data_IF_968230867039
#
_entry.id   IF_968230867039
#
_cell.length_a   1.000
_cell.length_b   1.000
_cell.length_c   1.000
_cell.angle_alpha   90.00
_cell.angle_beta   90.00
_cell.angle_gamma   90.00
#
_symmetry.space_group_name_H-M   'P 1'
#
loop_
_entity.id
_entity.type
_entity.pdbx_description
1 polymer ?
#
# COMPACT_ATOMS: atom_id res chain seq x y z
N UNK A 1 5.18 -11.07 29.54
CA UNK A 1 4.75 -10.98 28.31
C UNK A 1 3.88 -10.08 27.73
N UNK A 2 3.99 -9.27 27.78
CA UNK A 2 2.42 -7.99 27.57
C UNK A 2 2.62 -7.64 26.09
N UNK A 3 1.91 -8.60 25.52
CA UNK A 3 2.03 -8.38 23.95
C UNK A 3 1.57 -6.96 23.41
N UNK A 4 2.49 -5.85 22.99
CA UNK A 4 2.38 -4.52 22.85
C UNK A 4 0.77 -4.62 21.71
N UNK A 5 -0.38 -3.42 21.79
CA UNK A 5 -1.02 -3.59 20.50
C UNK A 5 -0.31 -3.60 19.38
N UNK A 6 0.56 -2.84 19.39
CA UNK A 6 1.04 -3.18 18.00
C UNK A 6 1.29 -4.70 17.55
N UNK A 7 1.73 -5.54 17.92
CA UNK A 7 2.10 -6.77 17.95
C UNK A 7 0.86 -7.66 17.56
N UNK A 8 -0.21 -7.17 18.31
CA UNK A 8 -1.55 -7.86 17.78
C UNK A 8 -2.21 -7.66 16.42
N UNK A 9 -2.01 -6.01 16.32
CA UNK A 9 -2.32 -4.96 14.75
C UNK A 9 -1.08 -5.93 13.85
N UNK A 10 0.24 -6.39 13.78
CA UNK A 10 0.85 -6.47 12.64
C UNK A 10 0.45 -8.11 12.75
N UNK A 11 -0.01 -9.05 13.74
CA UNK A 11 -0.23 -10.64 13.34
C UNK A 11 -1.90 -10.31 12.73
N UNK A 12 -2.31 -9.70 13.53
CA UNK A 12 -3.70 -9.49 12.68
C UNK A 12 -3.73 -9.32 11.10
N UNK A 13 -3.27 -8.46 10.90
CA UNK A 13 -2.75 -7.88 9.56
C UNK A 13 -2.56 -9.02 8.42
N UNK A 14 -0.62 -9.64 9.00
CA UNK A 14 -0.64 -10.91 8.20
C UNK A 14 -1.36 -12.10 8.34
N UNK A 15 -1.99 -12.53 9.16
CA UNK A 15 -2.77 -13.33 9.53
C UNK A 15 -4.15 -13.31 8.65
N UNK A 16 -4.64 -12.11 8.71
CA UNK A 16 -5.96 -11.64 7.39
C UNK A 16 -5.42 -11.77 6.00
N UNK A 17 -4.48 -11.50 5.69
CA UNK A 17 -4.02 -10.95 4.62
C UNK A 17 -3.49 -12.72 3.92
N UNK A 18 -3.16 -13.31 4.90
CA UNK A 18 -2.88 -14.82 4.47
C UNK A 18 -4.16 -15.94 4.79
N UNK A 19 -5.35 -15.55 5.63
CA UNK A 19 -6.65 -15.86 5.19
C UNK A 19 -7.09 -15.60 3.68
N UNK A 20 -7.02 -14.20 3.73
CA UNK A 20 -8.06 -14.04 2.14
C UNK A 20 -6.65 -14.76 1.31
N UNK A 21 -5.34 -14.63 1.09
CA UNK A 21 -4.99 -15.63 0.02
C UNK A 21 -5.30 -16.79 -0.02
N UNK A 22 -5.74 -17.38 1.43
CA UNK A 22 -6.03 -18.78 1.14
C UNK A 22 -7.38 -18.82 0.51
N UNK A 23 -8.52 -18.31 0.65
CA UNK A 23 -9.63 -18.39 0.47
C UNK A 23 -9.88 -17.73 -1.15
N UNK A 24 -8.83 -16.56 -1.73
CA UNK A 24 -8.59 -16.38 -3.10
C UNK A 24 -7.82 -17.46 -4.22
N UNK A 25 -7.01 -17.82 -3.57
CA UNK A 25 -5.92 -18.08 -4.31
C UNK A 25 -5.26 -17.37 -4.93
N UNK A 26 -3.67 -18.12 -5.07
CA UNK A 26 -2.47 -17.12 -5.84
C UNK A 26 -2.87 -16.44 -7.01
N UNK A 27 -3.50 -17.38 -7.49
CA UNK A 27 -3.64 -16.98 -9.32
C UNK A 27 -4.46 -15.69 -9.56
N UNK A 28 -5.67 -15.83 -8.84
CA UNK A 28 -6.60 -14.37 -8.62
C UNK A 28 -6.07 -13.73 -8.08
N UNK A 29 -5.19 -13.26 -6.88
CA UNK A 29 -4.60 -12.25 -6.41
C UNK A 29 -3.40 -11.45 -7.09
N UNK A 30 -2.33 -12.22 -7.81
CA UNK A 30 -1.58 -11.96 -9.17
C UNK A 30 -2.56 -11.61 -10.01
N UNK A 31 -3.30 -11.86 -10.55
CA UNK A 31 -3.94 -11.43 -11.58
C UNK A 31 -4.81 -10.14 -11.05
N UNK A 32 -5.37 -9.40 -10.06
CA UNK A 32 -5.66 -8.43 -9.03
C UNK A 32 -4.77 -7.53 -9.30
N UNK A 33 -3.61 -8.15 -8.83
CA UNK A 33 -2.57 -6.98 -8.76
C UNK A 33 -2.02 -6.41 -10.34
N UNK A 34 -2.50 -7.50 -11.21
CA UNK A 34 -1.59 -7.07 -12.85
C UNK A 34 -2.72 -6.02 -12.91
N UNK A 35 -4.16 -6.57 -12.65
CA UNK A 35 -5.05 -5.58 -13.14
C UNK A 35 -4.88 -4.51 -12.14
N UNK A 36 -4.73 -3.98 -11.46
CA UNK A 36 -4.50 -2.44 -10.63
C UNK A 36 -2.95 -2.19 -11.50
N UNK A 37 -1.95 -2.55 -11.54
CA UNK A 37 -1.20 -2.25 -12.50
C UNK A 37 -1.27 -1.52 -13.46
N UNK A 38 -2.23 -2.03 -14.87
CA UNK A 38 -2.47 -1.65 -15.62
C UNK A 38 -3.43 -1.10 -15.69
N UNK A 39 -4.46 -0.56 -15.34
CA UNK A 39 -5.38 0.15 -14.41
C UNK A 39 -4.80 1.36 -14.39
N UNK A 40 -3.89 1.26 -13.83
CA UNK A 40 -2.98 2.85 -13.10
C UNK A 40 -2.46 3.61 -14.62
N UNK A 41 -2.06 2.55 -15.16
CA UNK A 41 -0.87 2.97 -16.33
C UNK A 41 -1.81 3.05 -17.56
N UNK A 42 -2.68 2.43 -17.85
CA UNK A 42 -4.09 3.11 -18.49
C UNK A 42 -4.16 4.33 -18.21
N UNK A 43 -4.48 4.88 -16.83
CA UNK A 43 -5.11 5.78 -16.45
C UNK A 43 -4.61 7.04 -16.34
N UNK A 44 -3.44 7.11 -16.19
CA UNK A 44 -2.01 7.60 -16.79
C UNK A 44 -1.94 8.06 -18.32
N UNK A 45 -1.96 7.18 -18.82
CA UNK A 45 -1.83 7.01 -20.38
C UNK A 45 -2.86 7.85 -21.17
N UNK A 46 -3.70 7.25 -20.88
CA UNK A 46 -4.65 7.78 -21.65
C UNK A 46 -5.86 9.26 -21.00
N UNK A 47 -5.47 9.40 -19.31
CA UNK A 47 -6.26 10.32 -18.87
C UNK A 47 -6.44 11.77 -20.57
N UNK A 48 -5.21 12.40 -21.13
CA UNK A 48 -5.66 12.99 -21.97
C UNK A 48 -7.07 13.38 -23.27
N UNK A 49 -6.81 11.85 -23.67
CA UNK A 49 -7.76 11.83 -24.24
C UNK A 49 -9.60 11.64 -24.00
N UNK A 50 -9.19 11.53 -22.60
CA UNK A 50 -10.77 10.93 -22.09
C UNK A 50 -11.17 12.90 -21.51
N UNK A 51 -10.18 13.40 -21.21
CA UNK A 51 -10.32 14.72 -20.69
C UNK A 51 -10.94 15.82 -21.78
N UNK A 52 -10.75 15.14 -23.42
CA UNK A 52 -11.11 16.32 -24.30
C UNK A 52 -12.89 15.94 -24.13
N UNK A 53 -13.37 15.14 -23.80
CA UNK A 53 -14.91 14.34 -23.67
C UNK A 53 -15.39 15.01 -22.66
N UNK A 54 -14.57 15.17 -21.46
CA UNK A 54 -15.22 15.79 -20.11
C UNK A 54 -15.24 17.73 -20.53
N UNK A 55 -14.23 18.27 -21.70
CA UNK A 55 -13.94 19.24 -21.27
C UNK A 55 -15.96 20.23 -21.63
N UNK A 56 -16.67 20.00 -22.21
CA UNK A 56 -18.47 20.28 -22.39
C UNK A 56 -18.44 20.49 -20.41
N UNK A 57 -18.35 19.66 -19.90
CA UNK A 57 -19.44 19.03 -18.29
C UNK A 57 -18.24 19.56 -17.98
N UNK A 58 -17.06 19.61 -17.74
CA UNK A 58 -16.19 20.18 -16.38
C UNK A 58 -15.27 21.35 -16.77
N UNK A 59 -15.31 22.41 -16.64
CA UNK A 59 -14.46 23.60 -16.98
C UNK A 59 -12.82 23.62 -16.33
N UNK A 60 -12.96 23.22 -14.86
CA UNK A 60 -11.56 23.39 -14.53
C UNK A 60 -11.48 22.07 -14.70
N UNK A 61 -9.72 22.49 -15.39
CA UNK A 61 -9.09 21.50 -16.01
C UNK A 61 -8.51 20.79 -14.59
N UNK A 62 -7.94 20.99 -13.55
CA UNK A 62 -7.77 19.98 -12.70
C UNK A 62 -8.71 18.84 -12.02
N UNK A 63 -10.12 19.12 -12.23
CA UNK A 63 -11.33 18.53 -11.53
C UNK A 63 -11.15 17.46 -13.13
N UNK A 64 -11.26 17.98 -14.17
CA UNK A 64 -11.51 16.96 -15.43
C UNK A 64 -9.99 16.11 -15.44
N UNK A 65 -9.27 16.69 -14.93
CA UNK A 65 -7.96 15.65 -15.11
C UNK A 65 -7.71 14.47 -14.31
N UNK A 66 -8.44 14.81 -12.94
CA UNK A 66 -8.73 13.37 -11.80
C UNK A 66 -9.78 12.87 -12.21
N UNK A 67 -11.51 13.53 -13.09
CA UNK A 67 -12.21 12.42 -13.24
C UNK A 67 -11.92 12.17 -14.57
N UNK A 68 -11.10 12.03 -15.55
CA UNK A 68 -10.58 11.63 -16.63
C UNK A 68 -9.86 10.41 -15.97
N UNK A 69 -8.59 10.52 -14.99
CA UNK A 69 -7.96 9.07 -14.06
C UNK A 69 -9.16 8.12 -13.64
N UNK A 70 -9.76 8.75 -12.84
CA UNK A 70 -10.30 7.85 -12.12
C UNK A 70 -11.66 7.31 -13.04
N UNK A 71 -12.14 7.81 -13.98
CA UNK A 71 -13.40 6.71 -14.69
C UNK A 71 -12.80 5.70 -15.62
N UNK A 72 -11.23 5.99 -16.05
CA UNK A 72 -10.71 5.06 -16.62
C UNK A 72 -9.95 4.05 -15.79
N UNK A 73 -9.59 4.31 -14.27
CA UNK A 73 -9.17 3.20 -13.53
C UNK A 73 -10.11 2.89 -12.89
N UNK A 74 -11.56 2.77 -12.93
CA UNK A 74 -12.82 2.36 -12.47
C UNK A 74 -12.89 1.12 -13.44
N UNK A 75 -13.37 1.66 -14.66
CA UNK A 75 -13.54 1.07 -15.83
C UNK A 75 -12.42 0.17 -16.23
N UNK A 76 -11.11 0.00 -16.01
CA UNK A 76 -10.28 -0.71 -16.57
C UNK A 76 -10.57 -1.58 -14.93
N UNK A 77 -10.20 -1.05 -13.51
CA UNK A 77 -10.57 -2.29 -12.83
C UNK A 77 -12.30 -2.88 -12.82
N UNK A 78 -13.31 -2.78 -13.27
CA UNK A 78 -14.45 -3.76 -13.39
C UNK A 78 -14.16 -4.68 -15.04
N UNK A 79 -13.32 -4.15 -15.86
CA UNK A 79 -13.01 -5.01 -16.92
C UNK A 79 -12.11 -6.18 -16.61
N UNK A 80 -11.08 -5.51 -16.17
CA UNK A 80 -9.79 -6.30 -15.31
C UNK A 80 -10.58 -7.69 -14.11
N UNK A 81 -11.72 -6.80 -13.21
CA UNK A 81 -12.16 -8.03 -12.49
C UNK A 81 -13.19 -8.57 -13.32
N UNK A 82 -13.89 -8.23 -13.85
CA UNK A 82 -14.55 -9.88 -15.08
C UNK A 82 -13.74 -10.69 -15.65
N UNK A 83 -12.38 -10.30 -16.09
CA UNK A 83 -11.63 -10.94 -16.39
C UNK A 83 -11.46 -11.81 -15.80
N UNK A 84 -11.01 -11.42 -14.51
CA UNK A 84 -10.24 -11.84 -13.28
C UNK A 84 -11.27 -13.49 -12.92
N UNK A 85 -13.12 -13.19 -13.06
CA UNK A 85 -13.82 -13.56 -12.54
C UNK A 85 -14.25 -15.10 -14.20
N UNK A 86 -14.21 -14.39 -14.83
CA UNK A 86 -14.34 -15.47 -16.30
C UNK A 86 -13.06 -16.62 -16.15
N UNK A 87 -11.64 -16.11 -15.44
CA UNK A 87 -10.36 -17.04 -14.84
C UNK A 87 -10.51 -17.84 -13.67
N UNK A 88 -11.26 -17.27 -12.97
CA UNK A 88 -11.77 -17.95 -11.86
C UNK A 88 -12.71 -19.26 -12.14
N UNK A 89 -13.72 -19.18 -13.12
CA UNK A 89 -14.35 -20.14 -13.73
C UNK A 89 -13.69 -21.43 -14.31
N UNK A 90 -12.88 -20.95 -15.42
CA UNK A 90 -11.95 -21.80 -15.79
C UNK A 90 -10.58 -22.81 -14.69
N UNK A 91 -10.71 -22.06 -14.10
CA UNK A 91 -9.22 -22.83 -13.17
C UNK A 91 -9.96 -23.42 -11.96
N UNK A 92 -10.97 -23.30 -11.29
CA UNK A 92 -11.60 -24.01 -10.97
C UNK A 92 -11.91 -25.69 -11.24
N UNK A 93 -12.10 -25.66 -12.78
CA UNK A 93 -12.22 -27.05 -13.67
C UNK A 93 -11.00 -27.49 -13.71
N UNK A 94 -9.84 -26.84 -13.16
CA UNK A 94 -8.77 -27.94 -13.77
C UNK A 94 -8.44 -28.74 -12.60
N UNK A 95 -9.29 -28.48 -11.54
CA UNK A 95 -8.78 -29.82 -10.03
C UNK A 95 -7.47 -29.31 -9.14
N UNK A 96 -6.58 -28.01 -9.71
CA UNK A 96 -5.33 -27.65 -9.24
C UNK A 96 -5.83 -26.38 -7.60
N UNK A 97 -7.35 -26.63 -7.78
CA UNK A 97 -7.59 -25.54 -6.71
C UNK A 97 -6.87 -25.28 -5.11
N UNK A 98 -6.42 -26.85 -4.11
CA UNK A 98 -5.64 -26.84 -3.37
C UNK A 98 -3.99 -26.54 -3.28
N UNK A 99 -3.02 -26.57 -4.10
CA UNK A 99 -2.30 -25.97 -4.67
C UNK A 99 -1.71 -24.27 -4.81
N UNK A 100 -3.02 -23.82 -5.24
CA UNK A 100 -3.39 -22.57 -5.44
C UNK A 100 -3.70 -22.14 -4.49
N UNK A 101 -4.24 -22.35 -3.37
CA UNK A 101 -4.51 -21.94 -2.13
C UNK A 101 -3.42 -21.63 -1.45
N UNK A 102 -2.83 -22.83 -1.56
CA UNK A 102 -1.39 -22.81 -0.43
C UNK A 102 -0.55 -21.86 -0.85
N UNK A 103 -0.75 -21.53 -1.96
CA UNK A 103 0.40 -20.45 -2.80
C UNK A 103 -0.02 -19.57 -2.60
N UNK A 104 -1.67 -19.16 -2.18
CA UNK A 104 -2.43 -17.97 -2.06
C UNK A 104 -1.89 -17.30 -0.68
N UNK A 105 -1.92 -18.96 0.25
CA UNK A 105 -1.41 -18.41 1.89
C UNK A 105 -0.12 -17.54 2.09
N UNK A 106 0.67 -18.38 1.35
CA UNK A 106 2.21 -17.68 1.20
C UNK A 106 2.24 -16.57 0.67
N UNK A 107 1.90 -16.08 -0.33
CA UNK A 107 1.43 -15.16 -1.07
C UNK A 107 1.15 -13.80 0.01
N UNK A 108 -0.57 -14.15 0.72
CA UNK A 108 -1.13 -13.83 1.50
C UNK A 108 -0.21 -13.23 2.44
N UNK A 109 0.27 -13.76 3.02
CA UNK A 109 1.91 -13.38 4.06
C UNK A 109 2.61 -12.41 3.55
N UNK A 110 3.27 -12.56 2.43
CA UNK A 110 4.27 -11.67 1.91
C UNK A 110 3.69 -9.93 1.83
N UNK A 111 2.31 -10.23 1.23
CA UNK A 111 1.41 -9.44 1.14
C UNK A 111 0.97 -8.78 2.65
N UNK A 112 1.10 -8.90 3.43
CA UNK A 112 0.52 -8.79 5.05
C UNK A 112 2.13 -8.19 5.26
N UNK A 113 2.56 -8.46 5.38
CA UNK A 113 4.17 -7.92 5.66
C UNK A 113 4.41 -6.94 4.96
N UNK A 114 4.19 -6.70 3.64
CA UNK A 114 4.45 -5.27 2.93
C UNK A 114 3.77 -4.29 3.49
N UNK A 115 2.21 -4.35 3.41
CA UNK A 115 1.30 -3.70 3.88
C UNK A 115 2.17 -3.30 5.57
N UNK A 116 2.00 -4.11 5.82
CA UNK A 116 2.16 -3.70 7.56
C UNK A 116 4.15 -2.77 7.53
N UNK A 117 4.95 -2.91 6.89
CA UNK A 117 6.45 -2.49 6.38
C UNK A 117 5.96 -1.02 5.95
N UNK A 118 4.75 -0.44 5.16
CA UNK A 118 4.71 0.43 4.50
C UNK A 118 3.83 1.50 5.28
N UNK A 119 2.87 0.87 6.38
CA UNK A 119 2.10 1.40 7.24
C UNK A 119 3.28 2.14 8.39
N UNK A 120 4.21 1.06 8.73
CA UNK A 120 5.30 1.20 9.73
C UNK A 120 6.34 2.60 8.86
N UNK A 121 6.91 2.28 7.74
CA UNK A 121 7.37 3.50 6.79
C UNK A 121 6.50 4.94 7.03
N UNK A 122 5.13 5.11 6.18
CA UNK A 122 4.51 6.19 6.80
C UNK A 122 4.68 6.79 8.27
N UNK A 123 4.09 5.99 9.42
CA UNK A 123 4.55 6.52 10.75
C UNK A 123 5.44 6.76 11.03
N UNK A 124 7.13 6.32 10.92
CA UNK A 124 7.98 6.91 10.87
C UNK A 124 8.49 8.21 9.98
N UNK A 125 7.42 8.46 9.06
CA UNK A 125 7.68 9.62 8.18
C UNK A 125 7.06 10.91 8.56
N UNK A 126 5.26 10.76 9.65
CA UNK A 126 4.83 11.49 9.97
C UNK A 126 4.97 12.08 11.53
N UNK A 127 6.20 11.74 11.91
CA UNK A 127 6.77 12.62 13.28
C UNK A 127 5.57 12.31 14.43
N UNK A 128 4.85 11.30 14.28
CA UNK A 128 4.22 11.23 15.33
C UNK A 128 5.37 10.73 16.57
N UNK A 129 5.28 11.03 18.01
CA UNK A 129 6.40 10.24 19.25
C UNK A 129 5.94 9.01 19.05
N UNK A 130 6.71 8.22 18.10
CA UNK A 130 6.62 6.18 18.40
C UNK A 130 7.28 5.93 18.81
N UNK A 131 8.77 6.36 19.54
CA UNK A 131 9.97 6.49 20.01
C UNK A 131 10.00 5.08 21.12
N UNK A 132 8.57 5.48 22.12
CA UNK A 132 7.96 4.89 23.39
C UNK A 132 7.91 3.65 22.75
N UNK A 133 6.87 3.39 21.30
CA UNK A 133 6.12 1.83 20.94
C UNK A 133 7.30 1.33 20.50
N UNK A 134 7.94 1.60 19.54
CA UNK A 134 8.90 1.08 18.63
C UNK A 134 10.18 0.12 19.63
N UNK A 135 10.47 0.75 20.62
CA UNK A 135 11.49 -0.08 21.60
C UNK A 135 11.02 -1.39 22.32
N UNK A 136 9.47 -1.18 22.49
CA UNK A 136 9.41 -2.55 23.16
C UNK A 136 8.62 -4.13 22.06
N UNK A 137 8.10 -3.39 20.35
CA UNK A 137 8.28 -4.57 19.66
C UNK A 137 8.70 -5.64 19.28
N UNK A 138 9.01 -6.75 19.78
CA UNK A 138 9.61 -7.89 18.89
C UNK A 138 9.58 -8.30 17.78
N UNK A 139 8.57 -7.63 17.16
CA UNK A 139 8.35 -8.08 15.80
C UNK A 139 8.70 -6.77 15.04
N UNK A 140 8.44 -5.31 15.41
CA UNK A 140 9.39 -4.25 14.99
C UNK A 140 10.64 -5.00 14.23
N UNK A 141 11.17 -4.78 15.49
CA UNK A 141 12.77 -5.47 15.07
C UNK A 141 13.07 -6.17 13.58
N UNK A 142 12.36 -6.77 13.31
CA UNK A 142 12.24 -7.85 12.34
C UNK A 142 11.97 -6.99 11.15
N UNK A 143 11.15 -6.24 10.97
CA UNK A 143 10.80 -5.56 9.90
C UNK A 143 11.80 -4.42 9.37
N UNK A 144 12.46 -3.88 9.86
CA UNK A 144 14.37 -3.05 9.88
C UNK A 144 14.53 -3.19 8.77
N UNK A 145 15.04 -4.54 8.42
CA UNK A 145 15.60 -4.87 7.17
C UNK A 145 14.49 -4.32 5.84
N UNK A 146 13.43 -5.02 5.89
CA UNK A 146 12.50 -4.94 5.02
C UNK A 146 11.86 -2.98 4.59
N UNK A 147 12.05 -2.15 6.22
CA UNK A 147 11.31 -0.86 6.18
C UNK A 147 12.84 -0.45 5.61
N UNK A 148 13.63 -0.35 5.80
CA UNK A 148 15.39 0.40 5.43
C UNK A 148 15.22 0.01 3.45
N UNK A 149 15.15 -1.43 2.91
CA UNK A 149 14.73 -1.70 1.75
C UNK A 149 13.90 -0.91 0.91
N UNK A 150 12.59 -0.96 1.44
CA UNK A 150 11.70 0.18 0.90
C UNK A 150 12.22 1.53 0.87
N UNK A 151 12.85 1.84 2.07
CA UNK A 151 13.45 3.36 2.13
C UNK A 151 14.39 4.02 0.81
N UNK A 152 14.75 2.85 0.51
CA UNK A 152 15.70 3.08 -0.73
C UNK A 152 15.55 3.27 -1.82
N UNK A 153 13.91 3.05 -2.07
CA UNK A 153 13.02 3.54 -3.31
C UNK A 153 12.22 4.91 -3.16
N UNK A 154 12.42 5.46 -1.84
CA UNK A 154 11.56 6.49 -2.03
C UNK A 154 12.36 7.98 -2.24
N UNK A 155 12.09 8.81 -3.05
CA UNK A 155 13.31 9.62 -3.58
C UNK A 155 13.38 10.72 -2.63
N UNK A 156 14.57 11.38 -3.29
CA UNK A 156 15.24 12.77 -2.07
C UNK A 156 13.70 14.00 -1.49
N UNK A 157 12.68 13.84 -2.39
CA UNK A 157 11.80 14.55 -1.63
C UNK A 157 11.48 14.49 0.03
N UNK A 158 12.06 13.68 0.26
CA UNK A 158 12.48 13.11 2.09
C UNK A 158 12.93 14.03 2.66
N UNK A 159 14.29 13.95 2.17
CA UNK A 159 15.43 15.05 2.76
C UNK A 159 14.80 16.50 2.92
N UNK A 160 13.55 17.18 2.23
CA UNK A 160 13.77 18.40 2.31
C UNK A 160 12.39 18.28 3.83
N UNK A 161 11.43 17.35 4.25
CA UNK A 161 10.75 17.21 5.10
C UNK A 161 11.54 17.11 6.55
N UNK A 162 12.72 16.30 6.50
CA UNK A 162 13.52 16.06 7.45
C UNK A 162 14.50 17.94 7.83
N UNK A 163 14.25 18.60 7.25
CA UNK A 163 15.14 19.98 7.32
C UNK A 163 14.07 21.20 7.98
N UNK A 164 12.60 20.83 8.02
CA UNK A 164 12.03 21.76 8.75
C UNK A 164 11.80 21.13 10.40
N UNK A 165 11.84 20.37 10.49
CA UNK A 165 11.65 19.90 11.97
C UNK A 165 12.95 19.98 12.91
N UNK A 166 14.28 20.40 12.23
CA UNK A 166 15.24 20.50 13.09
C UNK A 166 15.97 22.16 13.13
N UNK A 167 14.71 23.30 12.95
CA UNK A 167 14.87 24.34 13.67
C UNK A 167 14.57 24.63 14.90
N UNK A 168 13.46 24.01 15.08
CA UNK A 168 12.47 24.16 16.34
C UNK A 168 12.66 23.91 17.81
N UNK A 169 14.24 23.10 17.80
CA UNK A 169 14.55 22.74 18.63
C UNK A 169 15.86 24.04 19.91
N UNK A 170 16.30 24.73 18.84
CA UNK A 170 17.25 25.47 19.37
C UNK A 170 16.70 26.64 20.04
N UNK A 171 15.82 27.27 20.15
CA UNK A 171 15.12 28.83 20.25
C UNK A 171 14.37 28.16 21.71
N UNK A 172 14.01 27.29 22.64
CA UNK A 172 13.80 27.04 23.92
C UNK A 172 14.81 26.54 24.59
N UNK A 173 15.85 27.12 24.57
CA UNK A 173 16.93 26.73 25.89
C UNK A 173 17.38 28.42 25.84
N UNK A 174 16.32 29.06 26.52
CA UNK A 174 16.90 30.46 27.37
C UNK A 174 16.62 29.91 28.56
N UNK A 175 17.06 29.54 29.23
CA UNK A 175 17.37 29.62 31.14
C UNK A 175 18.46 30.90 31.01
N UNK A 176 17.31 31.17 32.13
CA UNK A 176 18.32 32.74 32.66
C UNK A 176 18.70 31.80 34.31
N UNK A 177 20.01 31.41 34.29
CA UNK A 177 20.67 31.36 35.64
C UNK A 177 21.42 32.30 35.97
N UNK A 178 22.18 33.07 36.95
CA UNK A 178 21.21 32.80 38.34
C UNK A 178 20.30 33.77 38.85
#
# INVERSE_FOLDING_TARGET
MVGNWVDYFIIGAIGLSAVTGLFRGFVKELIALCVWVVAIWLSFRYSPQVELWLQPYLHEKSIRTVAAVIAIFLTALIAGGLFNALLSFILNRSGLSGTDRILGMGFGVVRGVFIVALIALVIKMTSIPFETYTRQSLLYAKFDPVVNWISQFVPEFIKQVKVFDGDDKEIIDITPAP
#
